data_IF_275281949959
#
_entry.id   IF_275281949959
#
_cell.length_a   1.000
_cell.length_b   1.000
_cell.length_c   1.000
_cell.angle_alpha   90.00
_cell.angle_beta   90.00
_cell.angle_gamma   90.00
#
_symmetry.space_group_name_H-M   'P 1'
#
loop_
_entity.id
_entity.type
_entity.pdbx_description
1 polymer ?
#
# COMPACT_ATOMS: atom_id res chain seq x y z
N UNK A 1 12.47 -12.20 -18.45
CA UNK A 1 11.65 -11.53 -18.29
C UNK A 1 11.95 -9.91 -18.66
N UNK A 2 11.30 -9.38 -19.69
CA UNK A 2 11.68 -7.87 -19.91
C UNK A 2 12.27 -6.84 -18.31
N UNK A 3 13.16 -6.24 -17.99
CA UNK A 3 13.25 -5.15 -16.69
C UNK A 3 12.71 -4.53 -17.40
N UNK A 4 11.36 -3.74 -17.03
CA UNK A 4 10.33 -2.78 -16.97
C UNK A 4 11.04 -1.16 -16.75
N UNK A 5 12.28 -1.34 -16.12
CA UNK A 5 12.95 -0.14 -15.86
C UNK A 5 12.73 0.21 -14.52
N UNK A 6 11.87 -0.41 -13.87
CA UNK A 6 11.35 -0.31 -12.68
C UNK A 6 12.46 0.13 -11.48
N UNK A 7 12.41 1.06 -10.47
CA UNK A 7 13.34 1.56 -9.81
C UNK A 7 13.78 0.46 -8.31
N UNK A 8 14.82 0.21 -7.30
CA UNK A 8 14.67 -0.72 -7.19
C UNK A 8 13.97 -1.10 -5.76
N UNK A 9 13.22 0.10 -4.97
CA UNK A 9 12.24 0.11 -4.32
C UNK A 9 11.36 -0.68 -4.58
N UNK A 10 10.44 0.01 -5.90
CA UNK A 10 9.20 -0.37 -6.57
C UNK A 10 9.52 -1.86 -6.79
N UNK A 11 10.38 -2.24 -7.39
CA UNK A 11 10.67 -3.42 -7.44
C UNK A 11 10.26 -4.59 -6.22
N UNK A 12 10.91 -4.31 -5.46
CA UNK A 12 11.26 -5.40 -3.84
C UNK A 12 9.82 -4.89 -3.69
N UNK A 13 8.79 -3.82 -3.46
CA UNK A 13 7.52 -4.08 -2.90
C UNK A 13 6.80 -4.48 -3.49
N UNK A 14 6.55 -4.64 -4.88
CA UNK A 14 5.59 -5.41 -5.93
C UNK A 14 5.95 -6.86 -5.40
N UNK A 15 7.20 -7.19 -5.39
CA UNK A 15 8.10 -8.63 -5.16
C UNK A 15 7.49 -9.20 -4.03
N UNK A 16 7.41 -8.53 -2.84
CA UNK A 16 6.98 -8.94 -1.42
C UNK A 16 5.51 -9.21 -1.75
N UNK A 17 4.49 -8.02 -2.27
CA UNK A 17 3.16 -8.30 -2.89
C UNK A 17 2.89 -9.52 -3.74
N UNK A 18 3.75 -10.21 -4.82
CA UNK A 18 3.21 -10.80 -5.33
C UNK A 18 4.03 -12.17 -4.43
N UNK A 19 4.61 -12.21 -3.70
CA UNK A 19 5.98 -13.62 -3.21
C UNK A 19 3.95 -13.72 -1.78
N UNK A 20 3.62 -12.86 -1.34
CA UNK A 20 2.55 -12.80 -0.47
C UNK A 20 1.25 -13.25 -1.26
N UNK A 21 1.25 -13.00 -2.02
CA UNK A 21 -0.51 -13.28 -2.41
C UNK A 21 0.20 -15.23 -3.22
N UNK A 22 1.13 -15.24 -3.52
CA UNK A 22 0.98 -16.55 -4.43
C UNK A 22 1.49 -18.05 -3.37
N UNK A 23 2.25 -17.43 -1.88
CA UNK A 23 2.73 -18.56 -0.95
C UNK A 23 1.89 -18.39 0.44
N UNK A 24 1.72 -17.01 0.79
CA UNK A 24 1.13 -17.02 1.32
C UNK A 24 -0.45 -18.03 2.11
N UNK A 25 -1.04 -17.76 3.58
CA UNK A 25 -2.42 -18.54 3.54
C UNK A 25 -3.41 -17.54 3.30
N UNK A 26 -4.19 -17.94 3.60
CA UNK A 26 -5.33 -17.00 2.66
C UNK A 26 -5.89 -16.18 3.75
N UNK A 27 -5.59 -16.35 4.80
CA UNK A 27 -5.88 -14.89 6.33
C UNK A 27 -4.57 -14.28 6.10
N UNK A 28 -3.07 -14.58 5.64
CA UNK A 28 -2.06 -13.83 5.52
C UNK A 28 -2.74 -12.98 5.14
N UNK A 29 -2.76 -13.02 3.33
CA UNK A 29 -3.27 -12.45 2.33
C UNK A 29 -3.83 -11.28 2.18
N UNK A 30 -4.91 -11.69 2.80
CA UNK A 30 -6.60 -10.84 2.94
C UNK A 30 -5.75 -10.07 4.83
N UNK A 31 -5.17 -10.57 5.67
CA UNK A 31 -4.95 -9.37 6.62
C UNK A 31 -3.80 -8.10 5.31
N UNK A 32 -2.73 -8.75 4.97
CA UNK A 32 -1.67 -7.74 4.46
C UNK A 32 -2.61 -6.66 3.24
N UNK A 33 -3.71 -7.44 2.70
CA UNK A 33 -4.55 -6.96 1.78
C UNK A 33 -5.22 -5.60 2.76
N UNK A 34 -5.74 -5.97 3.71
CA UNK A 34 -6.92 -4.85 4.84
C UNK A 34 -5.51 -3.92 5.02
N UNK A 35 -4.65 -4.32 5.58
CA UNK A 35 -3.84 -3.68 6.41
C UNK A 35 -2.83 -2.79 5.84
N UNK A 36 -2.58 -3.45 4.45
CA UNK A 36 -1.58 -3.25 3.65
C UNK A 36 -1.83 -2.15 2.74
N UNK A 37 -3.52 -2.11 2.23
CA UNK A 37 -4.07 -1.35 1.13
C UNK A 37 -5.49 -0.68 1.76
N UNK A 38 -5.88 -1.43 2.00
CA UNK A 38 -7.58 -0.75 2.47
C UNK A 38 -7.75 0.52 3.04
N UNK A 39 -7.37 -0.03 4.67
CA UNK A 39 -7.29 0.50 5.52
C UNK A 39 -5.96 1.67 5.78
N UNK A 40 -4.86 1.86 4.69
CA UNK A 40 -4.20 2.92 4.65
C UNK A 40 -4.12 4.20 3.13
N UNK A 41 -4.54 3.40 2.30
CA UNK A 41 -4.67 4.07 1.24
C UNK A 41 -6.01 5.69 1.39
N UNK A 42 -6.72 5.47 1.77
CA UNK A 42 -7.64 6.48 1.92
C UNK A 42 -7.34 7.97 2.83
N UNK A 43 -6.65 7.43 3.77
CA UNK A 43 -5.91 8.24 5.06
C UNK A 43 -4.61 9.15 4.15
N UNK A 44 -3.74 8.31 3.65
CA UNK A 44 -2.87 8.68 2.60
C UNK A 44 -2.73 9.80 1.56
N UNK A 45 -3.97 9.37 0.99
CA UNK A 45 -4.79 9.97 -0.21
C UNK A 45 -5.14 11.41 0.41
N UNK A 46 -5.92 11.45 1.19
CA UNK A 46 -6.54 12.72 1.82
C UNK A 46 -5.52 13.49 2.55
N UNK A 47 -4.17 13.00 2.87
CA UNK A 47 -3.41 13.67 3.26
C UNK A 47 -2.76 14.41 2.30
N UNK A 48 -2.53 13.87 1.21
CA UNK A 48 -1.78 14.10 -0.36
C UNK A 48 -2.77 15.75 -0.44
N UNK A 49 -3.94 15.52 -0.81
CA UNK A 49 -4.84 16.30 -0.74
C UNK A 49 -4.64 17.60 -0.39
N UNK A 50 -4.80 17.17 0.94
CA UNK A 50 -5.04 18.48 2.40
C UNK A 50 -3.28 19.13 2.01
N UNK A 51 -2.73 18.92 1.57
CA UNK A 51 -0.72 18.98 2.60
C UNK A 51 -0.45 20.03 0.77
N UNK A 52 -0.89 19.44 -0.22
CA UNK A 52 -0.11 19.99 -1.45
C UNK A 52 -0.89 21.41 -2.11
N UNK A 53 -2.20 20.94 -1.70
CA UNK A 53 -3.33 22.51 -2.34
C UNK A 53 -2.93 22.20 -4.07
N UNK A 54 -3.43 21.20 -4.50
CA UNK A 54 -3.45 20.47 -5.73
C UNK A 54 -4.71 21.16 -6.18
N UNK A 55 -5.38 22.21 -6.85
CA UNK A 55 -6.55 22.37 -7.10
C UNK A 55 -7.19 21.09 -8.46
N UNK A 56 -8.25 20.88 -9.03
CA UNK A 56 -8.72 20.56 -9.73
C UNK A 56 -8.17 20.95 -11.22
N UNK A 57 -7.98 21.93 -11.26
CA UNK A 57 -7.49 23.17 -12.23
C UNK A 57 -5.67 22.72 -12.88
N UNK A 58 -5.19 22.24 -11.86
CA UNK A 58 -3.33 22.04 -11.59
C UNK A 58 -2.92 20.95 -12.15
N UNK A 59 -4.09 19.70 -11.75
CA UNK A 59 -4.20 18.30 -12.07
C UNK A 59 -5.54 17.39 -12.01
N UNK A 60 -6.40 17.58 -12.50
CA UNK A 60 -7.39 17.05 -12.63
C UNK A 60 -7.64 15.57 -12.54
N UNK A 61 -6.91 15.48 -13.68
CA UNK A 61 -7.30 13.48 -13.25
C UNK A 61 -6.52 12.98 -12.28
N UNK A 62 -5.13 13.59 -11.67
CA UNK A 62 -4.87 13.24 -10.70
C UNK A 62 -5.75 13.11 -9.22
N UNK A 63 -5.96 14.91 -9.49
CA UNK A 63 -7.31 14.98 -8.48
C UNK A 63 -8.42 13.83 -8.08
N UNK A 64 -9.02 13.76 -9.52
CA UNK A 64 -9.63 12.68 -9.49
C UNK A 64 -9.60 11.32 -9.02
N UNK A 65 -8.61 10.63 -9.12
CA UNK A 65 -8.17 9.60 -8.99
C UNK A 65 -7.78 9.23 -7.31
N UNK A 66 -7.51 10.74 -6.93
CA UNK A 66 -7.20 10.00 -5.23
C UNK A 66 -9.02 10.48 -4.68
N UNK A 67 -9.66 11.07 -5.01
CA UNK A 67 -10.65 11.19 -4.31
C UNK A 67 -11.82 10.06 -4.68
N UNK A 68 -11.40 9.59 -5.60
CA UNK A 68 -12.56 8.52 -6.36
C UNK A 68 -11.95 7.25 -5.16
N UNK A 69 -10.24 7.05 -5.14
CA UNK A 69 -9.93 5.71 -4.17
C UNK A 69 -9.99 6.23 -2.59
N UNK A 70 -10.45 7.25 -2.23
CA UNK A 70 -10.88 7.31 -0.91
C UNK A 70 -12.38 7.46 -0.79
N UNK A 71 -13.25 7.44 -1.65
CA UNK A 71 -14.51 7.45 -1.90
C UNK A 71 -15.07 5.64 -2.10
N UNK A 72 -14.77 4.94 -3.01
CA UNK A 72 -14.58 3.50 -3.15
C UNK A 72 -13.72 2.42 -1.91
N UNK A 73 -12.75 2.96 -1.29
CA UNK A 73 -11.98 2.36 -0.08
C UNK A 73 -12.57 2.53 1.04
N UNK A 74 -13.22 3.66 1.58
CA UNK A 74 -13.67 4.02 2.94
C UNK A 74 -15.12 3.52 3.04
N UNK A 75 -15.79 3.57 1.82
CA UNK A 75 -17.40 3.61 2.43
C UNK A 75 -17.80 1.94 2.17
N UNK A 76 -17.63 0.97 0.79
CA UNK A 76 -18.02 -0.54 1.06
C UNK A 76 -16.90 -1.40 1.24
N UNK A 77 -15.71 -1.37 0.51
CA UNK A 77 -14.41 -2.60 0.27
C UNK A 77 -13.79 -1.88 2.40
N UNK A 78 -13.55 -1.37 3.03
CA UNK A 78 -13.00 -1.12 4.05
C UNK A 78 -13.73 -2.25 5.23
N UNK A 79 -15.27 -1.82 5.29
CA UNK A 79 -16.05 -3.20 6.16
C UNK A 79 -16.03 -4.11 5.41
N UNK A 80 -16.37 -4.59 4.34
CA UNK A 80 -16.19 -6.03 4.10
C UNK A 80 -14.80 -6.52 3.95
N UNK A 81 -14.00 -6.24 3.92
CA UNK A 81 -12.39 -6.40 3.87
C UNK A 81 -12.07 -7.38 5.47
N UNK A 82 -12.87 -6.52 6.26
CA UNK A 82 -12.80 -6.24 7.76
C UNK A 82 -13.31 -8.01 7.90
N UNK A 83 -14.97 -8.01 7.38
CA UNK A 83 -15.35 -9.22 7.56
C UNK A 83 -15.31 -10.40 7.30
N UNK A 84 -14.58 -10.14 5.74
CA UNK A 84 -14.03 -11.26 5.30
C UNK A 84 -12.64 -12.15 6.28
N UNK A 85 -11.97 -11.13 6.59
CA UNK A 85 -10.38 -11.58 7.86
C UNK A 85 -10.99 -12.08 8.94
N UNK A 86 -11.99 -11.80 9.13
CA UNK A 86 -12.83 -12.07 10.58
C UNK A 86 -13.41 -13.44 10.20
N UNK A 87 -13.71 -13.61 9.15
CA UNK A 87 -14.04 -14.92 8.94
C UNK A 87 -13.42 -16.27 8.73
N UNK A 88 -12.19 -15.41 8.34
CA UNK A 88 -10.82 -16.83 7.76
C UNK A 88 -10.48 -16.78 9.29
N UNK A 89 -10.31 -16.09 9.49
CA UNK A 89 -9.81 -16.22 11.50
C UNK A 89 -10.54 -16.94 11.69
N UNK A 90 -11.38 -16.47 12.26
CA UNK A 90 -12.70 -17.55 12.62
C UNK A 90 -12.45 -18.63 14.53
N UNK A 91 -12.07 -17.27 15.01
CA UNK A 91 -11.44 -17.41 16.25
C UNK A 91 -10.37 -18.22 16.63
N UNK A 92 -9.45 -19.06 15.38
CA UNK A 92 -8.63 -19.30 15.39
C UNK A 92 -6.91 -18.74 16.06
N UNK A 93 -6.55 -19.04 17.38
CA UNK A 93 -5.67 -18.05 17.76
C UNK A 93 -4.00 -17.72 16.94
N UNK A 94 -3.65 -19.66 16.32
CA UNK A 94 -2.66 -19.08 15.33
C UNK A 94 -2.58 -18.33 14.22
N UNK A 95 -4.08 -18.33 13.34
CA UNK A 95 -4.30 -17.72 12.11
C UNK A 95 -4.74 -16.37 12.92
N UNK A 96 -5.20 -15.69 13.94
CA UNK A 96 -4.81 -14.57 14.42
C UNK A 96 -3.25 -13.85 14.69
N UNK A 97 -2.73 -14.86 15.18
CA UNK A 97 -0.92 -14.20 15.08
C UNK A 97 -0.26 -14.20 13.48
N UNK A 98 -0.69 -15.07 12.75
CA UNK A 98 -0.19 -15.67 11.20
C UNK A 98 -0.79 -13.96 10.45
N UNK A 99 -2.14 -13.64 10.86
CA UNK A 99 -2.95 -12.58 10.59
C UNK A 99 -2.14 -10.80 11.28
N UNK A 100 -1.46 -10.83 12.50
CA UNK A 100 -0.90 -9.54 13.09
C UNK A 100 0.85 -9.56 11.85
N UNK A 101 1.43 -10.88 11.67
CA UNK A 101 2.41 -11.01 11.56
C UNK A 101 2.84 -10.34 9.87
N UNK A 102 1.68 -11.00 9.27
CA UNK A 102 1.25 -10.69 7.63
C UNK A 102 0.87 -9.28 7.49
N UNK A 103 0.22 -8.32 8.55
CA UNK A 103 -0.16 -7.04 8.57
C UNK A 103 1.02 -6.16 8.60
N UNK A 104 1.69 -6.76 9.79
CA UNK A 104 2.78 -5.51 9.87
C UNK A 104 4.19 -5.85 8.31
N UNK A 105 4.08 -6.76 8.56
CA UNK A 105 4.95 -6.84 7.23
C UNK A 105 4.50 -6.39 6.05
N UNK A 106 3.24 -6.40 5.76
CA UNK A 106 2.79 -5.27 4.32
C UNK A 106 2.95 -3.64 4.75
N UNK A 107 2.83 -3.14 5.88
CA UNK A 107 3.26 -2.18 6.68
C UNK A 107 4.81 -1.79 6.36
N UNK A 108 5.38 -2.33 7.07
CA UNK A 108 6.74 -2.25 6.82
C UNK A 108 7.39 -2.16 5.41
N UNK A 109 6.35 -3.41 4.76
CA UNK A 109 7.17 -2.98 3.12
C UNK A 109 7.17 -1.47 2.43
N UNK A 110 5.87 -1.49 2.65
CA UNK A 110 5.03 -0.36 2.50
C UNK A 110 5.99 1.00 3.01
N UNK A 111 6.35 1.24 4.12
CA UNK A 111 7.64 2.22 4.90
C UNK A 111 8.67 2.02 3.81
N UNK A 112 9.49 0.56 3.80
CA UNK A 112 10.62 0.57 3.12
C UNK A 112 11.05 0.98 1.48
N UNK A 113 9.23 1.28 0.77
CA UNK A 113 9.21 1.40 -0.43
C UNK A 113 9.46 3.29 -0.37
N UNK A 114 9.25 3.89 0.75
CA UNK A 114 8.77 5.43 0.75
C UNK A 114 10.48 5.88 0.77
N UNK A 115 11.28 5.14 2.03
CA UNK A 115 12.26 5.61 2.48
C UNK A 115 13.14 4.78 1.48
N UNK A 116 13.24 4.17 0.80
CA UNK A 116 13.95 4.10 -0.47
C UNK A 116 13.98 4.80 -1.49
N UNK A 117 13.24 5.17 -1.97
CA UNK A 117 12.57 5.89 -2.94
C UNK A 117 13.13 7.41 -2.70
N UNK A 118 13.10 7.62 -1.49
CA UNK A 118 13.80 9.13 -0.51
C UNK A 118 15.11 9.42 -0.70
N UNK A 119 15.64 8.26 -0.66
CA UNK A 119 17.45 7.44 -0.98
C UNK A 119 17.66 8.36 -2.64
N UNK A 120 16.70 7.64 -3.11
CA UNK A 120 17.24 7.27 -4.63
C UNK A 120 16.97 8.70 -4.97
N UNK A 121 15.60 9.28 -5.08
CA UNK A 121 15.99 11.02 -4.88
C UNK A 121 16.56 11.87 -4.56
N UNK A 122 17.34 11.59 -3.09
CA UNK A 122 18.35 12.28 -2.64
C UNK A 122 19.66 12.68 -3.69
N UNK A 123 20.32 10.91 -4.12
CA UNK A 123 20.84 11.08 -5.05
C UNK A 123 20.68 11.08 -6.01
N UNK A 124 20.19 11.52 -6.69
CA UNK A 124 19.70 12.24 -7.82
C UNK A 124 19.94 13.73 -7.60
N UNK A 125 19.58 13.89 -6.99
CA UNK A 125 19.43 15.59 -6.83
C UNK A 125 21.14 15.58 -6.61
N UNK A 126 21.97 15.15 -5.92
CA UNK A 126 23.50 15.41 -5.75
C UNK A 126 24.27 15.18 -7.29
N UNK A 127 23.60 14.36 -8.25
CA UNK A 127 24.52 14.20 -9.19
C UNK A 127 24.03 15.75 -10.70
N UNK A 128 22.95 16.19 -10.30
CA UNK A 128 22.51 17.51 -10.94
C UNK A 128 23.26 18.77 -10.49
N UNK A 129 23.83 18.84 -9.29
CA UNK A 129 24.78 19.95 -8.98
C UNK A 129 25.78 19.94 -8.71
N UNK A 130 26.95 18.70 -9.10
CA UNK A 130 28.07 18.77 -9.44
C UNK A 130 28.47 18.59 -10.99
#
# INVERSE_FOLDING_TARGET
>A
MSRCGAGLAASAFVTDTIETAINASTHSVAAAFLHGRESVIPQMFQRILDDWDITADDAPTFRYYLQRHIEVDSEDHGPAAESLLARLVNGDAQRQEEVYVSAIAAVQSRLALWDNLRVAMGETVSECVA
#
